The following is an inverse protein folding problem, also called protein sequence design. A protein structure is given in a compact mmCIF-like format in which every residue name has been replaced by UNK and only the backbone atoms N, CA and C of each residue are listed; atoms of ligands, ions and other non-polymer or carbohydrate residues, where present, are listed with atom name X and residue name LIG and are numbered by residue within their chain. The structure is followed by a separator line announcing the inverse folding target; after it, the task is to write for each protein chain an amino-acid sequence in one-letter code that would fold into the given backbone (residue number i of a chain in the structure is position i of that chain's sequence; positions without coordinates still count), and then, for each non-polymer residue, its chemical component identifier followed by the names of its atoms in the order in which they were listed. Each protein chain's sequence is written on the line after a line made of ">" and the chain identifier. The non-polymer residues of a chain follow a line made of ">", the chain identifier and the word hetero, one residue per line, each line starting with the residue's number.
data_IF_153424929867
#
_entry.id   IF_153424929867
#
_cell.length_a   1.000
_cell.length_b   1.000
_cell.length_c   1.000
_cell.angle_alpha   90.00
_cell.angle_beta   90.00
_cell.angle_gamma   90.00
#
_symmetry.space_group_name_H-M   'P 1'
#
loop_
_entity.id
_entity.type
_entity.pdbx_description
1 polymer ?
#
# COMPACT_ATOMS: atom_id res chain seq x y z
N UNK A 1 0.21 -13.55 -11.42
CA UNK A 1 1.84 -12.66 -10.94
C UNK A 1 0.91 -12.97 -8.85
N UNK A 2 2.06 -13.42 -7.72
CA UNK A 2 1.71 -13.46 -6.69
C UNK A 2 2.43 -12.07 -6.12
N UNK A 3 1.42 -11.00 -5.73
CA UNK A 3 2.03 -9.61 -5.42
C UNK A 3 1.45 -9.51 -3.62
N UNK A 4 2.70 -9.37 -2.64
CA UNK A 4 2.13 -8.91 -1.57
C UNK A 4 2.09 -7.17 -1.86
N UNK A 5 1.29 -6.48 -0.55
CA UNK A 5 0.93 -5.34 -0.31
C UNK A 5 1.61 -5.13 1.13
N UNK A 6 2.35 -4.51 1.82
CA UNK A 6 2.83 -4.24 3.23
C UNK A 6 2.38 -3.02 3.57
N UNK A 7 1.49 -2.75 4.39
CA UNK A 7 0.65 -1.59 5.05
C UNK A 7 -0.60 -1.28 4.08
N UNK A 8 -1.18 -2.66 3.69
CA UNK A 8 -2.28 -2.47 2.95
C UNK A 8 -3.45 -1.87 3.02
N UNK A 9 -3.51 -1.61 3.95
CA UNK A 9 -4.95 -0.32 4.01
C UNK A 9 -4.41 1.33 4.43
N UNK A 10 -3.47 1.32 4.36
CA UNK A 10 -3.01 2.95 4.58
C UNK A 10 -3.52 3.34 2.78
N UNK A 11 -3.26 4.75 3.25
CA UNK A 11 -3.37 5.41 2.27
C UNK A 11 -2.65 5.31 0.48
N UNK A 12 -1.53 4.88 0.45
CA UNK A 12 -1.05 3.86 -1.10
C UNK A 12 -1.40 2.77 -1.03
N UNK A 13 -1.26 1.76 0.39
CA UNK A 13 -1.36 0.25 -0.05
C UNK A 13 -2.97 0.15 -0.51
N UNK A 14 -4.10 0.72 0.16
CA UNK A 14 -5.75 0.77 -0.44
C UNK A 14 -5.54 0.73 -2.65
N UNK A 15 -4.77 1.36 -2.86
CA UNK A 15 -4.93 1.52 -4.19
C UNK A 15 -3.87 0.49 -4.90
N UNK A 16 -2.82 0.16 -4.01
CA UNK A 16 -1.83 -0.71 -4.92
C UNK A 16 -2.51 -2.40 -4.80
N UNK A 17 -3.16 -2.11 -3.53
CA UNK A 17 -4.15 -3.95 -3.63
C UNK A 17 -5.14 -4.29 -4.93
N UNK A 18 -6.10 -3.15 -5.07
CA UNK A 18 -7.13 -2.88 -5.98
C UNK A 18 -6.26 -3.07 -7.80
N UNK A 19 -4.81 -1.86 -7.76
CA UNK A 19 -4.09 -1.75 -8.99
C UNK A 19 -3.66 -3.00 -9.15
N UNK A 20 -2.88 -4.03 -8.10
CA UNK A 20 -2.46 -5.44 -8.47
C UNK A 20 -3.95 -6.36 -8.81
N UNK A 21 -4.83 -6.54 -8.40
CA UNK A 21 -5.64 -6.88 -8.90
C UNK A 21 -6.89 -6.95 -9.96
N UNK A 22 -6.55 -5.74 -10.26
CA UNK A 22 -6.97 -5.31 -11.85
C UNK A 22 -5.73 -5.61 -12.88
N UNK A 23 -4.65 -5.81 -12.67
CA UNK A 23 -3.65 -6.33 -13.36
C UNK A 23 -3.83 -8.14 -13.24
N UNK A 24 -4.53 -8.42 -12.65
CA UNK A 24 -5.00 -10.66 -12.49
C UNK A 24 -4.04 -10.93 -11.59
N UNK A 25 -3.51 -10.31 -10.68
CA UNK A 25 -2.70 -10.84 -9.62
C UNK A 25 -3.22 -11.47 -8.69
N UNK A 26 -2.56 -12.29 -7.89
CA UNK A 26 -2.90 -12.95 -6.58
C UNK A 26 -2.97 -12.14 -5.51
N UNK A 27 -3.41 -11.37 -4.79
CA UNK A 27 -3.07 -10.67 -3.58
C UNK A 27 -3.15 -10.54 -2.63
N UNK A 28 -1.38 -10.38 -2.04
CA UNK A 28 -1.37 -10.98 -0.11
C UNK A 28 -1.54 -9.54 0.25
N UNK A 29 -2.59 -9.55 0.98
CA UNK A 29 -2.69 -7.93 1.79
C UNK A 29 -1.99 -8.18 3.15
N UNK A 30 -1.01 -7.47 3.76
CA UNK A 30 -0.47 -7.40 5.14
C UNK A 30 -0.99 -6.04 6.14
N UNK A 31 -2.18 -5.87 6.94
CA UNK A 31 -2.29 -5.00 7.83
C UNK A 31 -2.47 -5.90 8.89
N UNK A 32 -2.55 -4.73 9.95
CA UNK A 32 -3.67 -5.34 11.71
C UNK A 32 -5.15 -5.93 11.40
N UNK A 33 -5.58 -6.89 11.90
CA UNK A 33 -6.28 -8.32 11.57
C UNK A 33 -7.69 -7.16 11.28
N UNK A 34 -7.97 -6.55 11.83
CA UNK A 34 -9.28 -5.41 11.98
C UNK A 34 -9.88 -4.66 10.66
N UNK A 35 -8.89 -4.83 9.71
CA UNK A 35 -8.68 -4.52 8.40
C UNK A 35 -9.11 -5.59 7.46
N UNK A 36 -9.29 -6.48 7.79
CA UNK A 36 -9.71 -7.93 6.58
C UNK A 36 -10.60 -7.67 6.04
N UNK A 37 -11.68 -7.37 6.47
CA UNK A 37 -13.24 -7.32 5.84
C UNK A 37 -13.11 -6.58 4.55
N UNK A 38 -12.39 -4.79 5.16
CA UNK A 38 -12.07 -3.95 4.27
C UNK A 38 -11.10 -4.60 3.29
N UNK A 39 -9.67 -4.94 3.37
CA UNK A 39 -8.80 -5.72 2.28
C UNK A 39 -9.95 -6.60 1.21
N UNK A 40 -10.24 -7.60 1.93
CA UNK A 40 -11.18 -8.32 1.25
C UNK A 40 -11.93 -7.78 -0.16
N UNK A 41 -12.88 -6.61 0.47
CA UNK A 41 -13.57 -5.72 -0.22
C UNK A 41 -12.93 -5.37 -1.16
N UNK A 42 -11.36 -5.08 -1.15
CA UNK A 42 -11.02 -4.27 -2.50
C UNK A 42 -10.20 -5.55 -3.41
N UNK A 43 -10.33 -6.69 -2.73
CA UNK A 43 -10.19 -7.84 -3.71
C UNK A 43 -8.77 -8.14 -3.15
N UNK A 44 -8.73 -8.15 -1.80
CA UNK A 44 -7.26 -8.72 -1.75
C UNK A 44 -7.93 -10.59 -1.38
N UNK A 45 -6.93 -11.53 -2.37
CA UNK A 45 -7.00 -12.85 -2.06
C UNK A 45 -6.94 -13.50 -0.60
N UNK A 46 -6.12 -12.97 0.03
CA UNK A 46 -5.53 -13.12 1.44
C UNK A 46 -5.16 -11.68 2.17
N UNK A 47 -4.95 -12.17 3.28
CA UNK A 47 -4.98 -11.65 4.44
C UNK A 47 -3.79 -11.45 5.85
N UNK A 48 -3.36 -11.00 5.93
CA UNK A 48 -1.99 -11.27 7.27
C UNK A 48 -2.21 -10.35 8.01
N UNK A 49 -2.41 -10.71 9.29
CA UNK A 49 -2.53 -10.07 10.43
C UNK A 49 -0.80 -9.66 10.79
N UNK A 50 -0.38 -8.58 10.46
CA UNK A 50 1.36 -8.73 11.12
C UNK A 50 1.79 -8.21 12.63
N UNK A 51 0.13 -8.15 12.94
CA UNK A 51 0.64 -8.09 14.98
C UNK A 51 0.47 -9.60 15.38
N UNK A 52 0.58 -10.54 14.92
CA UNK A 52 -0.11 -11.43 15.08
C UNK A 52 1.09 -12.83 14.34
N UNK A 53 1.46 -12.30 13.46
CA UNK A 53 2.48 -13.20 12.25
C UNK A 53 3.36 -12.58 11.83
N UNK A 54 4.55 -13.34 11.72
CA UNK A 54 5.57 -12.97 10.90
C UNK A 54 5.95 -13.40 9.48
N UNK A 55 5.11 -12.31 8.77
CA UNK A 55 5.33 -12.28 7.28
C UNK A 55 5.92 -12.66 6.14
N UNK A 56 7.30 -12.55 6.99
CA UNK A 56 8.58 -13.46 6.07
C UNK A 56 8.58 -15.11 6.32
N UNK A 57 8.03 -15.21 7.13
CA UNK A 57 8.19 -16.76 7.69
C UNK A 57 6.64 -17.46 7.05
N UNK A 58 6.07 -16.94 6.59
CA UNK A 58 4.57 -17.30 5.88
C UNK A 58 3.95 -17.34 4.64
N UNK A 59 5.35 -16.68 3.95
CA UNK A 59 4.99 -16.31 2.57
C UNK A 59 6.52 -16.49 1.78
N UNK A 60 6.25 -17.42 0.13
CA UNK A 60 7.49 -17.50 -0.26
C UNK A 60 6.90 -17.43 -1.96
N UNK A 61 7.83 -17.53 -2.33
CA UNK A 61 7.55 -17.27 -4.01
C UNK A 61 6.91 -16.33 -4.82
N UNK A 62 7.02 -15.00 -4.28
CA UNK A 62 6.19 -13.95 -4.40
C UNK A 62 7.18 -13.05 -5.60
N UNK A 63 6.36 -12.65 -6.59
CA UNK A 63 6.92 -12.19 -7.69
C UNK A 63 7.02 -10.41 -7.88
N UNK A 64 6.35 -9.90 -6.55
CA UNK A 64 6.52 -8.82 -6.06
C UNK A 64 5.70 -8.38 -4.68
N UNK A 65 7.01 -7.84 -4.36
CA UNK A 65 6.87 -6.65 -2.64
C UNK A 65 6.50 -5.47 -2.98
N UNK A 66 5.42 -4.96 -2.58
CA UNK A 66 4.76 -3.15 -2.14
C UNK A 66 5.09 -2.94 -1.29
N UNK A 67 6.10 -2.71 -0.49
CA UNK A 67 6.45 -2.41 0.59
C UNK A 67 6.20 -0.64 1.22
N UNK A 68 5.08 0.25 1.44
CA UNK A 68 4.12 0.78 1.33
C UNK A 68 4.86 2.12 2.71
N UNK A 69 4.89 1.52 3.81
CA UNK A 69 5.66 1.86 4.86
C UNK A 69 7.35 2.66 4.83
N UNK A 70 7.72 1.28 3.55
CA UNK A 70 9.20 0.96 3.49
C UNK A 70 10.30 1.56 4.83
N UNK A 71 11.59 1.92 4.23
CA UNK A 71 12.62 2.02 5.34
C UNK A 71 13.04 0.89 5.59
N UNK A 72 13.90 0.78 6.67
CA UNK A 72 14.97 -0.35 7.63
C UNK A 72 14.55 -1.66 7.18
N UNK A 73 13.05 -1.96 7.67
CA UNK A 73 13.01 -2.89 7.97
C UNK A 73 12.27 -3.65 6.39
N UNK A 74 11.96 -3.30 5.37
CA UNK A 74 12.07 -3.22 4.61
C UNK A 74 12.75 -4.65 3.69
N UNK A 75 14.20 -4.81 4.00
CA UNK A 75 15.06 -6.15 3.94
C UNK A 75 14.41 -7.44 4.57
N UNK A 76 13.06 -7.38 5.22
CA UNK A 76 13.04 -8.56 5.93
C UNK A 76 12.32 -9.76 4.93
N UNK A 77 11.39 -8.85 3.80
CA UNK A 77 10.77 -9.28 2.54
C UNK A 77 11.42 -10.00 1.80
N UNK A 78 12.62 -9.64 1.49
CA UNK A 78 13.59 -10.63 0.39
C UNK A 78 13.84 -11.98 0.48
N UNK A 79 13.35 -12.92 1.83
CA UNK A 79 13.24 -13.28 1.82
C UNK A 79 11.98 -14.20 1.36
N UNK A 80 10.77 -13.49 1.42
CA UNK A 80 9.78 -14.14 0.98
C UNK A 80 9.28 -14.02 -1.26
N UNK A 81 10.58 -13.45 -1.91
CA UNK A 81 10.86 -13.31 -3.21
C UNK A 81 11.24 -14.46 -3.79
N UNK A 82 10.57 -14.63 -5.16
CA UNK A 82 11.56 -15.85 -5.49
C UNK A 82 12.68 -15.05 -6.15
N UNK A 83 13.73 -15.87 -7.04
CA UNK A 83 14.68 -15.62 -8.34
C UNK A 83 14.00 -14.64 -9.11
N UNK A 84 14.21 -13.50 -9.86
CA UNK A 84 14.14 -12.58 -10.68
C UNK A 84 12.29 -11.82 -9.90
N UNK A 85 12.03 -11.75 -8.58
CA UNK A 85 11.02 -11.24 -8.00
C UNK A 85 11.42 -9.76 -7.69
N UNK A 86 10.59 -9.00 -7.27
CA UNK A 86 11.13 -7.49 -6.91
C UNK A 86 10.42 -7.11 -5.48
N UNK A 87 11.29 -5.83 -5.07
CA UNK A 87 10.87 -4.94 -3.85
C UNK A 87 10.84 -3.78 -4.51
N UNK A 88 9.40 -3.15 -4.07
CA UNK A 88 9.24 -2.24 -4.66
C UNK A 88 9.08 -0.75 -2.58
N UNK A 89 9.66 -0.76 -2.21
CA UNK A 89 9.74 0.37 -0.66
C UNK A 89 9.62 1.31 -1.80
N UNK A 90 8.29 1.99 -1.08
CA UNK A 90 7.46 3.24 -1.50
C UNK A 90 8.40 3.90 -0.92
N UNK A 91 9.24 4.65 0.33
CA UNK A 91 10.12 5.10 1.03
C UNK A 91 11.65 4.19 1.41
N UNK A 92 12.51 4.75 0.89
CA UNK A 92 13.45 3.64 0.57
C UNK A 92 14.75 3.80 1.32
N UNK A 93 14.36 4.72 1.94
CA UNK A 93 15.40 5.85 3.18
C UNK A 93 16.04 4.47 4.17
N UNK A 94 17.34 4.63 4.50
CA UNK A 94 17.78 3.48 5.06
C UNK A 94 17.30 1.70 4.76
N UNK A 95 16.78 1.62 3.86
CA UNK A 95 17.06 0.20 3.36
C UNK A 95 18.39 -0.17 3.13
N UNK A 96 19.02 -1.22 3.58
CA UNK A 96 20.29 -2.01 3.56
C UNK A 96 20.54 -3.21 3.11
N UNK A 97 19.49 -3.84 2.50
CA UNK A 97 19.57 -5.23 1.84
C UNK A 97 19.88 -5.53 0.57
N UNK A 98 21.03 -4.58 0.05
CA UNK A 98 21.06 -4.27 -1.24
C UNK A 98 21.90 -5.68 -1.75
N UNK A 99 22.74 -6.29 -1.14
CA UNK A 99 23.51 -6.82 -1.16
C UNK A 99 22.71 -8.34 -1.25
N UNK A 100 22.05 -8.87 0.14
CA UNK A 100 21.34 -9.82 -0.17
C UNK A 100 20.03 -10.07 -0.97
N UNK A 101 19.57 -8.55 -1.66
CA UNK A 101 18.94 -8.35 -2.64
C UNK A 101 19.37 -9.44 -4.00
N UNK A 102 20.99 -9.13 -4.51
CA UNK A 102 21.48 -9.23 -5.32
C UNK A 102 21.97 -10.33 -5.45
N UNK A 103 22.47 -10.84 -4.12
CA UNK A 103 22.91 -12.72 -4.04
C UNK A 103 21.54 -13.25 -4.25
N UNK A 104 20.43 -12.89 -4.23
CA UNK A 104 19.13 -14.00 -4.19
C UNK A 104 18.49 -13.65 -5.73
N UNK A 105 19.22 -12.64 -6.42
CA UNK A 105 18.23 -12.30 -7.67
C UNK A 105 17.57 -11.44 -7.83
N UNK A 106 17.09 -10.76 -6.67
CA UNK A 106 15.84 -9.73 -6.55
C UNK A 106 16.50 -8.35 -6.95
N UNK A 107 15.43 -7.57 -7.59
CA UNK A 107 15.00 -6.42 -8.29
C UNK A 107 15.29 -5.83 -6.78
N UNK A 108 15.75 -4.47 -6.40
CA UNK A 108 14.86 -3.62 -5.49
C UNK A 108 14.72 -1.80 -6.53
N UNK A 109 13.56 -1.44 -6.06
CA UNK A 109 13.48 -0.48 -6.89
C UNK A 109 13.10 0.55 -6.02
N UNK A 110 14.61 1.42 -6.49
CA UNK A 110 14.51 3.10 -5.86
C UNK A 110 14.26 4.00 -6.61
N UNK A 111 12.84 3.63 -7.08
CA UNK A 111 12.08 4.78 -7.96
C UNK A 111 11.30 5.97 -7.06
N UNK A 112 11.80 7.11 -7.32
CA UNK A 112 11.25 8.10 -6.57
C UNK A 112 9.77 8.96 -7.56
N UNK A 113 8.98 9.22 -6.68
CA UNK A 113 7.80 9.79 -7.19
C UNK A 113 8.27 11.03 -8.31
N UNK A 114 7.49 10.90 -9.31
CA UNK A 114 7.45 12.03 -10.17
C UNK A 114 5.91 12.37 -10.64
N UNK A 115 5.84 13.66 -10.97
CA UNK A 115 4.62 13.90 -11.40
C UNK A 115 4.55 13.54 -12.80
N UNK A 116 3.06 12.75 -12.99
CA UNK A 116 2.46 12.47 -14.49
C UNK A 116 1.16 12.46 -14.71
N UNK A 117 1.18 13.40 -15.84
CA UNK A 117 -0.47 13.80 -16.16
C UNK A 117 -0.89 12.48 -16.81
N UNK A 118 -0.16 11.68 -17.69
CA UNK A 118 -0.92 10.76 -18.28
C UNK A 118 -0.87 9.40 -17.13
N UNK A 119 -0.24 9.09 -16.45
CA UNK A 119 -0.53 8.49 -15.46
C UNK A 119 -1.68 8.73 -14.21
N UNK A 120 -2.05 9.73 -14.25
CA UNK A 120 -2.99 10.45 -13.29
C UNK A 120 -4.37 10.27 -13.73
N UNK A 121 -4.38 10.51 -15.56
CA UNK A 121 -5.99 10.48 -16.39
C UNK A 121 -6.29 8.94 -16.35
N UNK A 122 -5.55 8.04 -16.53
CA UNK A 122 -5.67 6.66 -16.83
C UNK A 122 -5.67 6.36 -15.13
N UNK A 123 -5.35 6.75 -14.14
CA UNK A 123 -5.92 6.50 -12.47
C UNK A 123 -7.55 7.13 -12.33
N UNK A 124 -7.40 8.45 -12.92
CA UNK A 124 -9.11 8.47 -13.25
C UNK A 124 -10.11 8.29 -14.37
N UNK A 125 -9.91 7.56 -15.37
CA UNK A 125 -10.60 6.68 -15.88
C UNK A 125 -10.48 5.25 -15.53
N UNK A 126 -9.86 4.79 -14.76
CA UNK A 126 -10.36 3.75 -13.68
C UNK A 126 -11.25 3.79 -12.46
N UNK A 127 -11.24 5.06 -11.94
CA UNK A 127 -12.01 5.74 -10.94
C UNK A 127 -12.97 5.75 -11.58
N UNK A 128 -13.46 6.17 -12.72
CA UNK A 128 -14.42 6.32 -13.90
C UNK A 128 -15.61 5.44 -13.71
N UNK A 129 -14.48 4.13 -14.47
CA UNK A 129 -15.24 3.14 -14.65
C UNK A 129 -15.43 2.20 -13.30
N UNK A 130 -15.18 2.87 -12.00
CA UNK A 130 -15.26 1.68 -10.50
C UNK A 130 -14.03 1.03 -10.67
N UNK A 131 -13.19 0.71 -11.33
CA UNK A 131 -12.38 -0.68 -11.14
C UNK A 131 -11.55 -0.18 -10.08
N UNK A 132 -11.70 0.90 -9.43
CA UNK A 132 -10.78 1.03 -8.17
C UNK A 132 -11.47 2.22 -7.73
N UNK A 133 -11.51 2.50 -6.09
CA UNK A 133 -12.04 3.15 -5.55
C UNK A 133 -10.81 4.16 -4.59
N UNK A 134 -11.87 5.35 -4.15
CA UNK A 134 -10.50 6.00 -3.09
C UNK A 134 -11.93 5.25 -1.56
N UNK A 135 -10.70 4.61 -0.94
CA UNK A 135 -11.29 4.78 0.52
C UNK A 135 -11.10 6.09 1.41
N UNK A 136 -11.94 6.76 1.81
CA UNK A 136 -11.80 7.51 3.27
C UNK A 136 -12.06 7.25 4.53
N UNK A 137 -10.83 7.62 5.06
CA UNK A 137 -11.04 7.17 6.67
C UNK A 137 -12.08 7.86 7.53
N UNK A 138 -11.61 9.45 7.09
CA UNK A 138 -12.45 10.44 7.80
C UNK A 138 -12.22 12.19 6.56
N UNK A 139 -12.87 13.08 7.47
CA UNK A 139 -13.47 14.18 6.69
C UNK A 139 -13.24 15.08 7.30
N UNK A 140 -12.35 16.46 7.46
CA UNK A 140 -12.08 17.34 8.39
C UNK A 140 -12.71 18.82 7.62
N UNK A 141 -12.93 19.46 8.11
CA UNK A 141 -13.11 21.34 8.02
C UNK A 141 -11.54 21.79 7.63
N UNK A 142 -10.86 22.51 6.71
CA UNK A 142 -9.74 22.69 6.49
C UNK A 142 -9.37 23.63 7.93
N UNK A 143 -10.79 24.29 8.67
CA UNK A 143 -10.24 24.91 9.99
C UNK A 143 -10.02 24.07 11.12
N UNK A 144 -9.73 22.39 10.99
CA UNK A 144 -9.79 21.35 12.19
C UNK A 144 -8.43 20.66 11.51
N UNK A 145 -7.66 21.35 10.60
CA UNK A 145 -6.68 20.55 9.95
C UNK A 145 -5.71 19.73 11.21
N UNK A 146 -5.62 20.24 12.30
CA UNK A 146 -4.98 19.67 13.74
C UNK A 146 -5.51 18.43 14.12
N UNK A 147 -7.01 18.46 14.00
CA UNK A 147 -7.24 17.14 14.16
C UNK A 147 -7.69 16.05 13.33
N UNK A 148 -7.39 16.65 11.94
CA UNK A 148 -6.86 15.32 10.92
C UNK A 148 -5.28 15.31 10.89
N UNK A 149 -4.39 16.18 11.64
CA UNK A 149 -3.10 15.72 11.72
C UNK A 149 -3.20 14.47 12.91
N UNK A 150 -3.85 14.80 14.20
CA UNK A 150 -3.98 13.86 15.44
C UNK A 150 -4.02 12.29 14.67
N UNK A 151 -5.16 12.61 14.12
CA UNK A 151 -6.22 11.38 13.57
C UNK A 151 -5.26 10.28 12.62
N UNK A 152 -4.41 11.26 11.84
CA UNK A 152 -3.16 10.69 11.12
C UNK A 152 -2.13 10.01 12.05
N UNK A 153 -1.79 10.98 13.12
CA UNK A 153 -0.53 10.17 14.14
C UNK A 153 -1.54 8.96 15.13
N UNK A 154 -2.41 8.66 15.30
CA UNK A 154 -3.00 7.44 15.82
C UNK A 154 -2.74 6.31 15.10
N UNK A 155 -2.53 6.31 13.91
CA UNK A 155 -2.49 5.32 13.09
C UNK A 155 -3.53 4.71 12.70
N UNK A 156 -3.53 3.21 11.92
CA UNK A 156 -4.40 2.36 11.56
C UNK A 156 -5.87 2.93 10.79
N UNK A 157 -5.37 3.32 10.01
CA UNK A 157 -5.59 4.58 8.64
C UNK A 157 -6.67 3.36 7.79
N UNK A 158 -7.91 3.21 7.29
CA UNK A 158 -8.34 2.95 6.14
C UNK A 158 -8.42 4.19 4.90
N UNK A 159 -7.15 3.91 4.22
CA UNK A 159 -7.12 4.97 3.13
C UNK A 159 -7.07 6.30 3.14
N UNK A 160 -7.50 7.46 2.92
CA UNK A 160 -6.78 9.16 2.96
C UNK A 160 -7.83 9.76 3.97
N UNK A 161 -7.34 10.49 4.60
CA UNK A 161 -8.07 11.71 5.63
C UNK A 161 -8.03 12.76 4.48
N UNK A 162 -9.66 13.80 4.45
CA UNK A 162 -9.80 14.61 3.48
C UNK A 162 -9.92 15.96 4.23
N UNK A 163 -9.35 16.71 3.92
CA UNK A 163 -9.33 18.39 4.43
C UNK A 163 -10.47 19.28 3.74
N UNK A 164 -11.97 19.24 3.87
CA UNK A 164 -12.69 20.05 3.29
C UNK A 164 -12.74 21.36 2.82
N UNK A 165 -12.20 22.16 1.75
CA UNK A 165 -11.91 23.58 1.50
C UNK A 165 -13.49 24.24 1.67
N UNK A 166 -14.39 23.58 1.01
CA UNK A 166 -15.79 24.32 1.22
C UNK A 166 -16.60 24.00 2.29
N UNK A 167 -17.24 25.35 2.60
CA UNK A 167 -18.23 24.96 4.25
C UNK A 167 -19.59 24.36 3.81
N UNK A 168 -19.84 22.88 4.45
CA UNK A 168 -21.17 22.24 4.02
C UNK A 168 -22.32 22.94 4.25
N UNK A 169 -22.26 24.59 4.39
CA UNK A 169 -23.23 25.18 5.15
C UNK A 169 -23.79 26.20 4.06
N UNK A 170 -23.97 25.65 2.48
CA UNK A 170 -24.40 26.79 1.94
C UNK A 170 -25.22 25.82 0.99
N UNK A 171 -26.31 25.11 1.35
CA UNK A 171 -27.58 24.68 0.91
C UNK A 171 -28.65 24.24 1.47
#
# INVERSE_FOLDING_TARGET
>A
KRVLVNGAAGGVGHFAVQLAKWQGAEVIAVAAGRHEAFLRQLGADSVIDYTTTAVEETVRDLDLVIDAPGGPASGRFLRTLRPGGALYPIFPLGFAGAEEARQRGVTVSTTQVRSSGAQLARLADLLDAGVIRVAIDSVFPLAQAQMAHERAAQGHLEGKIVLSVMDSSAG
#
